data_IF_605410973409
#
_entry.id   IF_605410973409
#
_cell.length_a   1.000
_cell.length_b   1.000
_cell.length_c   1.000
_cell.angle_alpha   90.00
_cell.angle_beta   90.00
_cell.angle_gamma   90.00
#
_symmetry.space_group_name_H-M   'P 1'
#
loop_
_entity.id
_entity.type
_entity.pdbx_description
1 polymer ?
#
# COMPACT_ATOMS: atom_id res chain seq x y z
N UNK A 1 -26.32 2.51 8.26
CA UNK A 1 -24.95 1.29 7.99
C UNK A 1 -24.39 1.78 7.30
N UNK A 2 -25.05 2.71 6.02
CA UNK A 2 -23.70 3.55 4.88
C UNK A 2 -24.62 4.47 4.63
N UNK A 3 -23.38 5.58 4.37
CA UNK A 3 -23.33 7.05 3.97
C UNK A 3 -23.41 8.23 5.17
N UNK A 4 -22.55 7.95 6.15
CA UNK A 4 -22.29 8.87 7.52
C UNK A 4 -21.80 10.35 6.43
N UNK A 5 -20.87 9.87 5.52
CA UNK A 5 -20.55 11.48 5.09
C UNK A 5 -21.30 12.12 4.26
N UNK A 6 -22.58 11.32 3.68
CA UNK A 6 -23.31 12.27 2.85
C UNK A 6 -24.55 13.10 4.46
N UNK A 7 -24.97 12.16 5.19
CA UNK A 7 -25.52 12.24 6.36
C UNK A 7 -25.12 13.35 7.36
N UNK A 8 -23.41 13.64 7.45
CA UNK A 8 -23.21 14.98 8.06
C UNK A 8 -22.71 15.91 6.74
N UNK A 9 -22.87 15.78 5.70
CA UNK A 9 -22.85 16.63 4.78
C UNK A 9 -24.52 17.72 4.33
N UNK A 10 -25.02 16.51 4.91
CA UNK A 10 -26.83 17.43 4.67
C UNK A 10 -26.89 17.51 6.04
N UNK A 11 -26.73 17.75 6.76
CA UNK A 11 -26.64 18.07 8.34
C UNK A 11 -25.62 19.86 8.08
N UNK A 12 -24.90 19.55 7.83
CA UNK A 12 -24.29 20.83 7.47
C UNK A 12 -24.57 21.53 6.55
N UNK A 13 -25.42 21.51 5.41
CA UNK A 13 -26.28 21.96 4.10
C UNK A 13 -27.35 22.14 5.21
N UNK A 14 -27.92 21.66 6.30
CA UNK A 14 -28.98 22.74 7.04
C UNK A 14 -30.24 21.65 6.43
N UNK A 15 -30.42 20.47 5.23
CA UNK A 15 -31.39 19.82 4.92
C UNK A 15 -31.98 19.01 6.35
N UNK A 16 -33.46 19.57 6.11
CA UNK A 16 -34.38 18.78 7.26
C UNK A 16 -34.72 17.04 7.02
N UNK A 17 -34.41 17.12 5.52
CA UNK A 17 -34.91 15.14 5.15
C UNK A 17 -33.85 15.18 4.46
N UNK A 18 -33.50 13.97 4.08
CA UNK A 18 -32.97 13.01 3.27
C UNK A 18 -33.51 11.74 2.72
N UNK A 19 -33.14 11.04 1.23
CA UNK A 19 -33.81 10.15 0.73
C UNK A 19 -32.91 8.94 1.40
N UNK A 20 -33.36 7.98 2.08
CA UNK A 20 -33.01 6.52 2.65
C UNK A 20 -33.56 5.87 2.23
N UNK A 21 -32.84 4.55 2.44
CA UNK A 21 -33.22 2.85 1.99
C UNK A 21 -33.44 2.49 3.30
N UNK A 22 -34.71 1.89 3.61
CA UNK A 22 -35.14 1.13 4.95
C UNK A 22 -34.79 -0.31 4.63
N UNK A 23 -34.11 -1.20 5.36
CA UNK A 23 -34.45 -2.64 5.05
C UNK A 23 -34.06 -2.91 6.92
N UNK A 24 -35.03 -4.28 7.11
CA UNK A 24 -34.57 -4.57 8.03
C UNK A 24 -33.64 -6.00 7.34
N UNK A 25 -32.40 -5.97 8.92
CA UNK A 25 -31.00 -6.52 8.62
C UNK A 25 -31.19 -7.12 9.89
N UNK A 26 -30.56 -8.33 10.06
CA UNK A 26 -29.75 -8.37 11.72
C UNK A 26 -28.17 -7.73 11.96
N UNK A 27 -27.77 -7.77 12.89
CA UNK A 27 -26.15 -7.53 13.18
C UNK A 27 -25.09 -8.09 12.42
N UNK A 28 -25.40 -9.30 12.02
CA UNK A 28 -24.56 -9.86 11.09
C UNK A 28 -24.78 -9.40 9.80
N UNK A 29 -25.69 -9.06 8.79
CA UNK A 29 -25.64 -8.57 7.73
C UNK A 29 -25.39 -7.19 8.10
N UNK A 30 -25.80 -6.13 8.93
CA UNK A 30 -25.26 -5.38 9.02
C UNK A 30 -24.23 -4.69 9.09
N UNK A 31 -22.97 -6.17 10.29
CA UNK A 31 -21.65 -5.32 9.95
C UNK A 31 -21.20 -6.30 8.62
N UNK A 32 -21.57 -7.61 7.70
CA UNK A 32 -20.55 -7.69 6.21
C UNK A 32 -21.35 -6.25 5.70
N UNK A 33 -22.36 -5.83 5.04
CA UNK A 33 -22.39 -4.83 4.59
C UNK A 33 -21.43 -3.46 4.97
N UNK A 34 -21.19 -3.29 5.94
CA UNK A 34 -20.38 -2.13 6.27
C UNK A 34 -19.02 -2.59 6.09
N UNK A 35 -18.26 -3.88 6.13
CA UNK A 35 -17.18 -4.41 5.84
C UNK A 35 -16.60 -4.58 4.40
N UNK A 36 -18.03 -4.60 3.66
CA UNK A 36 -18.04 -4.66 2.04
C UNK A 36 -18.02 -3.20 2.01
N UNK A 37 -19.15 -2.61 1.99
CA UNK A 37 -18.13 -1.20 1.59
C UNK A 37 -17.06 -0.03 2.09
N UNK A 38 -16.47 -0.76 3.40
CA UNK A 38 -15.18 -0.24 3.88
C UNK A 38 -13.93 -1.21 2.92
N UNK A 39 -14.59 -2.53 1.88
CA UNK A 39 -13.26 -2.85 1.57
C UNK A 39 -13.54 -2.28 -0.27
N UNK A 40 -14.41 -1.55 -0.46
CA UNK A 40 -14.18 -0.79 -1.73
C UNK A 40 -13.74 0.34 -1.27
N UNK A 41 -13.29 0.86 -0.82
CA UNK A 41 -12.56 1.96 -0.11
C UNK A 41 -10.94 1.74 -1.31
N UNK A 42 -10.63 3.34 -1.68
CA UNK A 42 -9.68 3.24 -3.02
C UNK A 42 -8.11 3.43 -2.13
N UNK A 43 -8.22 3.94 -0.83
CA UNK A 43 -7.52 4.09 0.12
C UNK A 43 -6.95 3.06 1.18
N UNK A 44 -6.81 1.58 1.29
CA UNK A 44 -6.80 0.72 1.74
C UNK A 44 -5.33 -0.03 1.50
N UNK A 45 -4.87 0.20 2.52
CA UNK A 45 -3.54 -0.69 2.98
C UNK A 45 -3.75 -1.84 2.30
N UNK A 46 -2.47 -2.68 1.39
CA UNK A 46 -2.61 -3.95 1.07
C UNK A 46 -2.86 -4.93 2.50
N UNK A 47 -2.42 -4.67 3.36
CA UNK A 47 -2.22 -5.19 5.10
C UNK A 47 -4.03 -5.28 5.86
N UNK A 48 -4.16 -4.03 5.29
CA UNK A 48 -5.79 -3.87 5.57
C UNK A 48 -6.70 -4.48 4.77
N UNK A 49 -6.57 -4.77 3.41
CA UNK A 49 -7.02 -5.87 2.57
C UNK A 49 -7.24 -6.77 3.11
N UNK A 50 -5.94 -7.34 3.22
CA UNK A 50 -5.76 -8.77 3.59
C UNK A 50 -6.11 -9.01 4.82
N UNK A 51 -6.55 -8.21 5.83
CA UNK A 51 -7.19 -8.35 7.35
C UNK A 51 -8.37 -8.62 7.11
N UNK A 52 -9.45 -7.74 6.12
CA UNK A 52 -10.77 -7.81 6.06
C UNK A 52 -11.12 -8.94 5.29
N UNK A 53 -10.43 -9.60 4.24
CA UNK A 53 -10.56 -10.85 3.19
C UNK A 53 -10.52 -11.73 4.61
N UNK A 54 -9.32 -12.10 5.38
CA UNK A 54 -9.30 -12.71 7.00
C UNK A 54 -11.10 -12.98 7.23
N UNK A 55 -11.14 -11.81 8.06
CA UNK A 55 -12.32 -11.30 8.72
C UNK A 55 -13.54 -11.77 8.18
N UNK A 56 -13.85 -11.57 6.90
CA UNK A 56 -15.01 -11.70 6.15
C UNK A 56 -15.13 -13.67 5.35
N UNK A 57 -13.91 -14.08 6.01
CA UNK A 57 -13.85 -15.68 5.70
C UNK A 57 -13.90 -16.16 7.18
N UNK A 58 -13.81 -15.63 7.89
CA UNK A 58 -13.63 -16.09 9.61
C UNK A 58 -14.93 -15.98 10.01
N UNK A 59 -15.38 -14.70 10.06
CA UNK A 59 -16.57 -14.46 10.52
C UNK A 59 -17.66 -14.67 9.82
N UNK A 60 -17.94 -13.94 8.75
CA UNK A 60 -18.94 -14.63 7.94
C UNK A 60 -19.34 -16.01 7.01
N UNK A 61 -18.42 -17.04 7.13
CA UNK A 61 -18.03 -17.94 6.24
C UNK A 61 -18.06 -18.26 5.13
N UNK A 62 -17.40 -16.71 4.43
CA UNK A 62 -16.72 -17.31 2.71
C UNK A 62 -16.01 -17.81 2.59
N UNK A 63 -16.22 -18.30 1.38
CA UNK A 63 -15.23 -18.56 0.83
C UNK A 63 -14.53 -18.21 -0.24
N UNK A 64 -13.18 -17.85 -0.43
CA UNK A 64 -12.19 -17.60 -1.27
C UNK A 64 -12.73 -17.46 -2.52
N UNK A 65 -13.75 -17.94 -3.02
CA UNK A 65 -14.09 -18.15 -4.20
C UNK A 65 -15.27 -17.11 -4.53
N UNK A 66 -16.33 -17.03 -2.98
CA UNK A 66 -17.51 -16.17 -3.25
C UNK A 66 -16.95 -14.97 -2.98
N UNK A 67 -15.68 -14.68 -2.21
CA UNK A 67 -15.66 -13.40 -1.49
C UNK A 67 -14.99 -12.57 -2.91
N UNK A 68 -14.51 -13.30 -4.05
CA UNK A 68 -13.54 -12.91 -4.84
C UNK A 68 -15.04 -12.29 -6.17
N UNK A 69 -16.15 -13.41 -6.30
CA UNK A 69 -17.19 -12.65 -6.91
C UNK A 69 -17.48 -11.76 -6.31
N UNK A 70 -18.17 -11.40 -5.05
CA UNK A 70 -18.42 -10.31 -4.53
C UNK A 70 -17.68 -8.61 -4.75
N UNK A 71 -16.57 -9.42 -4.50
CA UNK A 71 -15.22 -7.78 -4.41
C UNK A 71 -15.11 -8.11 -5.90
N UNK A 72 -15.76 -8.02 -6.40
CA UNK A 72 -15.33 -8.14 -7.73
C UNK A 72 -13.56 -8.53 -8.54
N UNK A 73 -13.08 -9.58 -7.85
CA UNK A 73 -11.43 -9.30 -8.00
C UNK A 73 -11.21 -10.92 -8.38
N UNK A 74 -10.37 -11.42 -8.59
CA UNK A 74 -9.67 -12.96 -8.58
C UNK A 74 -9.51 -13.69 -7.62
N UNK A 75 -10.03 -15.03 -7.86
CA UNK A 75 -9.19 -15.86 -6.62
C UNK A 75 -7.95 -16.01 -5.89
N UNK A 76 -7.57 -15.65 -7.26
CA UNK A 76 -5.48 -15.97 -7.19
C UNK A 76 -5.24 -14.33 -6.13
N UNK A 77 -5.86 -13.18 -6.61
CA UNK A 77 -5.39 -11.95 -5.93
C UNK A 77 -6.26 -12.08 -4.25
N UNK A 78 -7.36 -12.56 -4.26
CA UNK A 78 -7.79 -12.80 -2.24
C UNK A 78 -6.45 -13.34 -1.94
N UNK A 79 -6.20 -14.51 -2.60
CA UNK A 79 -5.05 -15.59 -2.02
C UNK A 79 -3.59 -15.29 -1.90
N UNK A 80 -3.29 -14.24 -2.76
CA UNK A 80 -2.07 -13.86 -2.72
C UNK A 80 -2.29 -12.74 -1.59
N UNK A 81 -3.30 -11.99 -1.64
CA UNK A 81 -3.45 -10.71 -0.04
C UNK A 81 -3.34 -11.47 1.08
N UNK A 82 -4.24 -12.31 1.29
CA UNK A 82 -4.15 -13.20 2.87
C UNK A 82 -2.91 -14.09 3.13
N UNK A 83 -2.33 -14.26 2.14
CA UNK A 83 -1.07 -14.94 2.15
C UNK A 83 0.36 -13.72 2.85
N UNK A 84 -0.11 -12.62 2.75
CA UNK A 84 0.57 -11.40 3.50
C UNK A 84 0.64 -11.75 4.34
N UNK A 85 -0.33 -11.86 5.20
CA UNK A 85 -0.26 -11.84 6.97
C UNK A 85 0.39 -13.11 8.04
N UNK A 86 0.84 -14.08 6.65
CA UNK A 86 2.09 -14.92 7.21
C UNK A 86 3.24 -13.87 7.33
N UNK A 87 3.36 -13.24 7.35
CA UNK A 87 4.84 -12.12 7.51
C UNK A 87 4.66 -11.99 8.40
N UNK A 88 5.85 -11.67 9.32
CA UNK A 88 6.27 -11.15 10.78
C UNK A 88 5.66 -9.68 10.49
N UNK A 89 4.96 -9.47 11.58
CA UNK A 89 4.30 -7.99 12.21
C UNK A 89 4.88 -7.21 11.67
N UNK A 90 6.51 -6.76 11.92
CA UNK A 90 7.36 -5.61 12.27
C UNK A 90 7.47 -6.02 9.96
N UNK A 91 7.26 -7.15 9.53
CA UNK A 91 7.19 -6.68 7.96
C UNK A 91 5.78 -5.95 7.40
N UNK A 92 5.32 -7.01 7.91
CA UNK A 92 3.61 -5.92 8.25
C UNK A 92 3.46 -4.41 8.40
N UNK A 93 4.53 -4.13 9.16
CA UNK A 93 4.14 -2.56 9.31
C UNK A 93 5.13 -1.73 8.59
N UNK A 94 6.27 -2.12 7.87
CA UNK A 94 6.92 -1.60 7.16
C UNK A 94 6.22 -1.54 5.99
N UNK A 95 5.37 -2.62 5.04
CA UNK A 95 4.72 -2.52 3.90
C UNK A 95 3.22 -1.68 4.10
N UNK A 96 3.01 -1.62 5.71
CA UNK A 96 1.33 -0.79 5.67
C UNK A 96 1.90 1.06 5.53
N UNK A 97 2.83 0.91 5.85
CA UNK A 97 3.64 1.95 5.65
C UNK A 97 3.93 2.21 3.97
N UNK A 98 4.26 1.38 3.16
CA UNK A 98 4.27 1.93 2.10
C UNK A 98 6.14 2.06 1.40
N UNK A 99 6.91 1.76 2.27
CA UNK A 99 8.37 1.54 2.50
C UNK A 99 9.07 0.52 1.75
N UNK A 100 7.73 -0.66 1.82
CA UNK A 100 7.85 -2.19 1.01
C UNK A 100 7.06 -2.18 -0.37
N UNK A 101 6.41 -2.70 -1.07
CA UNK A 101 5.89 -3.10 -1.93
C UNK A 101 5.14 -3.87 -1.55
N UNK A 102 3.66 -4.78 -2.20
CA UNK A 102 3.23 -6.18 -2.25
C UNK A 102 4.20 -7.22 -2.87
N UNK A 103 4.82 -6.43 -3.98
CA UNK A 103 5.57 -7.35 -4.79
C UNK A 103 7.00 -8.11 -3.75
N UNK A 104 7.35 -6.73 -3.02
CA UNK A 104 8.24 -7.64 -2.18
C UNK A 104 8.76 -8.38 -1.29
N UNK A 105 7.32 -8.61 -0.58
CA UNK A 105 6.39 -8.78 0.32
C UNK A 105 6.18 -10.43 -0.24
N UNK A 106 5.47 -10.72 -1.29
CA UNK A 106 5.17 -11.24 -2.25
C UNK A 106 6.21 -12.18 -2.35
N UNK A 107 7.46 -11.80 -2.24
CA UNK A 107 8.56 -12.45 -3.21
C UNK A 107 9.30 -13.04 -2.00
N UNK A 108 9.04 -12.41 -0.22
CA UNK A 108 9.42 -12.95 0.53
C UNK A 108 8.63 -13.95 1.70
N UNK A 109 7.36 -14.65 1.00
CA UNK A 109 6.56 -15.37 1.35
C UNK A 109 7.50 -16.62 0.55
N UNK A 110 8.50 -17.13 0.09
CA UNK A 110 9.11 -17.61 -0.34
C UNK A 110 9.99 -18.91 0.56
N UNK A 111 10.51 -17.62 1.34
CA UNK A 111 10.80 -17.75 2.45
C UNK A 111 10.76 -18.79 3.32
N UNK A 112 11.54 -19.72 4.24
CA UNK A 112 11.25 -20.37 5.24
C UNK A 112 11.01 -20.47 6.75
N UNK A 113 11.98 -18.84 6.91
CA UNK A 113 12.40 -18.28 7.76
C UNK A 113 11.75 -16.70 8.56
N UNK A 114 11.53 -16.59 9.24
CA UNK A 114 10.60 -15.27 9.73
C UNK A 114 11.70 -14.66 9.65
N UNK A 115 13.12 -15.01 10.44
CA UNK A 115 14.78 -14.10 10.26
C UNK A 115 14.77 -14.09 8.78
N UNK A 116 14.84 -14.82 8.14
CA UNK A 116 15.37 -14.19 6.65
C UNK A 116 14.47 -13.39 5.87
N UNK A 117 13.36 -13.64 6.64
CA UNK A 117 12.31 -12.20 5.70
C UNK A 117 12.59 -10.93 6.41
N UNK A 118 12.65 -10.90 7.76
CA UNK A 118 13.26 -9.86 8.40
C UNK A 118 14.57 -9.27 7.60
N UNK A 119 15.57 -10.17 7.75
CA UNK A 119 16.59 -9.67 6.85
C UNK A 119 16.88 -8.88 5.49
N UNK A 120 16.02 -9.68 4.92
CA UNK A 120 16.06 -9.18 2.94
C UNK A 120 15.19 -7.98 3.45
N UNK A 121 13.89 -7.67 4.08
CA UNK A 121 13.12 -6.51 4.71
C UNK A 121 14.39 -5.26 4.86
N UNK A 122 15.08 -5.13 6.32
CA UNK A 122 16.35 -4.40 6.08
C UNK A 122 17.37 -4.28 4.95
N UNK A 123 17.22 -5.29 3.93
CA UNK A 123 18.21 -5.28 3.02
C UNK A 123 17.57 -4.11 1.99
N UNK A 124 16.21 -4.58 1.77
CA UNK A 124 15.22 -3.53 0.73
C UNK A 124 15.60 -2.14 1.37
N UNK A 125 15.28 -2.21 2.28
CA UNK A 125 14.85 -0.81 2.94
C UNK A 125 16.91 -0.04 2.82
N UNK A 126 17.84 -0.63 3.14
CA UNK A 126 18.91 -0.30 2.92
C UNK A 126 19.39 0.29 1.76
N UNK A 127 19.25 -0.82 0.97
CA UNK A 127 19.59 -0.66 -0.49
C UNK A 127 18.56 -0.50 -1.64
N UNK A 128 17.28 -0.69 -1.17
CA UNK A 128 16.60 0.18 -2.70
C UNK A 128 16.10 -1.12 -3.64
N UNK A 129 16.45 -2.28 -3.24
CA UNK A 129 16.07 -3.24 -4.00
C UNK A 129 14.67 -3.57 -4.94
N UNK A 130 14.87 -3.72 -5.91
CA UNK A 130 13.72 -3.94 -6.76
C UNK A 130 13.36 -5.13 -6.52
N UNK A 131 11.79 -5.19 -6.86
CA UNK A 131 11.19 -6.76 -6.57
C UNK A 131 11.85 -7.68 -7.26
N UNK A 132 12.65 -7.33 -8.36
CA UNK A 132 13.35 -8.72 -9.67
C UNK A 132 14.65 -8.94 -8.82
N UNK A 133 15.41 -8.43 -7.92
CA UNK A 133 16.39 -8.22 -6.90
C UNK A 133 16.21 -9.18 -5.88
N UNK A 134 15.44 -9.13 -5.31
CA UNK A 134 14.52 -9.67 -3.65
C UNK A 134 14.31 -11.18 -4.47
N UNK A 135 13.41 -11.15 -5.97
CA UNK A 135 13.08 -12.82 -6.21
C UNK A 135 14.39 -13.62 -6.34
N UNK A 136 15.38 -13.13 -7.04
CA UNK A 136 17.01 -13.54 -7.01
C UNK A 136 17.11 -14.15 -6.07
N UNK A 137 17.32 -13.44 -5.69
CA UNK A 137 17.98 -13.76 -3.97
C UNK A 137 17.22 -14.55 -2.93
N UNK A 138 16.06 -14.81 -2.77
CA UNK A 138 15.21 -15.65 -2.73
C UNK A 138 15.46 -16.87 -3.17
N UNK A 139 15.27 -16.88 -4.34
CA UNK A 139 15.68 -18.22 -5.62
C UNK A 139 17.11 -18.62 -5.39
N UNK A 140 18.27 -17.84 -5.43
CA UNK A 140 19.39 -18.33 -4.86
C UNK A 140 19.86 -19.21 -3.35
N UNK A 141 19.00 -18.47 -2.39
CA UNK A 141 19.04 -18.80 -1.34
C UNK A 141 20.25 -17.83 -0.45
N UNK A 142 20.70 -17.19 -1.42
CA UNK A 142 21.57 -16.22 -1.12
C UNK A 142 21.40 -15.28 -0.20
N UNK A 143 20.79 -15.82 1.01
CA UNK A 143 20.64 -14.88 2.27
C UNK A 143 22.24 -15.19 3.15
N UNK A 144 23.32 -14.91 2.76
CA UNK A 144 24.15 -14.99 3.37
C UNK A 144 24.34 -14.37 4.84
N UNK A 145 24.25 -15.26 5.65
CA UNK A 145 24.23 -14.97 7.07
C UNK A 145 25.72 -13.68 7.42
N UNK A 146 25.67 -12.35 7.01
CA UNK A 146 26.54 -11.79 7.84
C UNK A 146 26.42 -11.66 9.26
N UNK A 147 27.07 -11.96 10.11
CA UNK A 147 26.60 -12.18 11.67
C UNK A 147 26.06 -10.33 11.72
N UNK A 148 24.55 -10.74 11.94
CA UNK A 148 23.97 -8.76 12.67
C UNK A 148 23.46 -9.47 13.94
N UNK A 149 24.66 -8.97 14.62
CA UNK A 149 23.88 -9.15 16.16
C UNK A 149 22.60 -8.71 16.14
N UNK A 150 22.04 -10.13 16.89
CA UNK A 150 20.94 -11.04 17.76
C UNK A 150 19.61 -10.21 16.75
N UNK A 151 19.06 -11.09 16.26
CA UNK A 151 17.98 -10.58 15.33
C UNK A 151 17.21 -9.93 16.62
N UNK A 152 16.77 -9.83 17.59
CA UNK A 152 16.62 -8.99 18.65
C UNK A 152 17.01 -7.35 18.82
N UNK A 153 18.60 -7.45 18.10
CA UNK A 153 19.16 -6.18 18.16
C UNK A 153 18.80 -5.28 16.51
N UNK A 154 18.20 -5.90 15.44
CA UNK A 154 17.68 -5.17 14.46
C UNK A 154 16.66 -4.21 15.19
N UNK A 155 17.12 -2.91 15.87
CA UNK A 155 15.77 -1.89 15.60
C UNK A 155 15.54 -1.38 14.79
N UNK A 156 14.34 -1.89 13.97
CA UNK A 156 13.35 -1.47 13.23
C UNK A 156 13.11 -0.28 13.21
N UNK A 157 13.17 0.09 14.75
CA UNK A 157 12.52 1.68 15.07
C UNK A 157 13.30 2.67 14.50
N UNK A 158 14.67 1.99 14.26
CA UNK A 158 15.57 2.84 13.69
C UNK A 158 15.46 3.45 12.23
N UNK A 159 15.08 2.66 11.70
CA UNK A 159 14.61 2.64 10.05
C UNK A 159 13.21 3.23 10.19
N UNK A 160 12.14 2.79 10.63
CA UNK A 160 10.90 3.60 11.11
C UNK A 160 11.65 5.42 11.66
N UNK A 161 12.00 5.64 11.66
CA UNK A 161 12.28 7.05 12.67
C UNK A 161 13.12 7.99 11.75
N UNK A 162 13.95 7.09 10.70
CA UNK A 162 14.71 8.15 9.55
C UNK A 162 13.93 8.54 8.72
N UNK A 163 12.55 8.46 8.26
CA UNK A 163 11.53 8.85 7.03
C UNK A 163 10.61 9.41 7.76
N UNK A 164 10.90 9.43 8.99
CA UNK A 164 9.51 11.01 9.45
C UNK A 164 10.07 12.25 9.48
N UNK A 165 11.66 12.69 8.93
CA UNK A 165 12.40 13.55 8.08
C UNK A 165 12.18 13.15 6.91
N UNK A 166 10.76 13.47 5.58
CA UNK A 166 11.44 13.60 4.28
C UNK A 166 12.82 14.56 4.73
N UNK A 167 13.91 14.45 4.07
CA UNK A 167 15.17 15.44 3.91
C UNK A 167 14.72 16.33 2.51
N UNK A 168 14.14 17.06 3.90
CA UNK A 168 13.74 18.51 2.92
C UNK A 168 14.58 19.40 2.13
N UNK A 169 15.00 19.30 1.07
CA UNK A 169 16.60 19.63 0.58
C UNK A 169 15.02 20.71 -0.08
N UNK A 170 15.28 22.21 0.29
CA UNK A 170 14.42 23.01 0.10
C UNK A 170 14.88 23.31 -1.51
N UNK A 171 16.04 22.90 -1.91
CA UNK A 171 15.89 23.47 -3.33
C UNK A 171 15.46 21.91 -4.59
N UNK A 172 15.51 20.67 -3.64
CA UNK A 172 14.47 20.07 -4.54
C UNK A 172 13.26 19.90 -4.29
N UNK A 173 12.08 20.86 -3.53
CA UNK A 173 11.35 21.11 -3.04
C UNK A 173 10.74 22.56 -4.15
N UNK A 174 11.60 23.46 -4.35
CA UNK A 174 11.93 24.83 -5.27
C UNK A 174 11.44 23.96 -6.60
N UNK A 175 12.40 22.90 -6.88
CA UNK A 175 12.27 22.50 -8.26
C UNK A 175 11.40 21.65 -9.01
N UNK A 176 10.87 21.35 -7.52
CA UNK A 176 9.26 20.35 -7.94
C UNK A 176 8.22 21.09 -8.49
N UNK A 177 8.00 22.42 -7.67
CA UNK A 177 7.41 23.03 -7.73
C UNK A 177 7.33 24.05 -9.07
N UNK A 178 8.50 23.90 -9.30
CA UNK A 178 8.64 25.00 -10.68
C UNK A 178 8.46 24.15 -11.81
N UNK A 179 8.68 22.61 -11.66
CA UNK A 179 7.97 21.57 -12.54
C UNK A 179 6.61 21.33 -12.81
N UNK A 180 6.17 21.66 -11.51
CA UNK A 180 4.63 21.39 -11.71
C UNK A 180 3.73 22.48 -11.66
N UNK A 181 4.50 23.78 -12.25
CA UNK A 181 3.89 25.12 -12.67
C UNK A 181 3.84 25.41 -14.59
N UNK A 182 5.17 24.28 -14.69
CA UNK A 182 5.43 24.49 -15.80
C UNK A 182 5.24 23.20 -16.56
N UNK A 183 4.75 22.02 -16.21
CA UNK A 183 3.76 20.97 -17.04
C UNK A 183 2.76 20.94 -16.42
N UNK A 184 2.25 21.86 -15.60
CA UNK A 184 0.55 21.78 -15.41
C UNK A 184 0.31 20.38 -14.78
N UNK A 185 0.70 19.78 -13.90
CA UNK A 185 0.41 18.22 -13.47
C UNK A 185 1.17 18.14 -12.35
N UNK A 186 0.69 16.90 -11.55
CA UNK A 186 1.45 16.64 -10.40
C UNK A 186 2.87 16.26 -10.79
N UNK A 187 4.02 16.32 -10.33
CA UNK A 187 5.05 16.21 -10.44
C UNK A 187 5.89 15.63 -9.12
N UNK A 188 6.35 14.19 -8.57
CA UNK A 188 7.34 14.06 -7.46
C UNK A 188 8.38 13.26 -7.51
N UNK A 189 9.58 14.26 -6.62
CA UNK A 189 10.84 13.98 -7.08
C UNK A 189 11.50 13.24 -5.44
N UNK A 190 11.80 12.33 -5.92
CA UNK A 190 12.18 11.74 -4.67
C UNK A 190 14.03 11.14 -5.08
N UNK A 191 14.82 11.87 -4.42
CA UNK A 191 16.19 11.62 -4.95
C UNK A 191 16.89 12.03 -3.35
N UNK A 192 18.36 11.28 -3.47
CA UNK A 192 19.55 11.23 -2.52
C UNK A 192 20.50 11.90 -3.21
N UNK A 193 22.06 12.01 -2.54
CA UNK A 193 23.11 12.67 -2.78
C UNK A 193 23.59 11.56 -4.26
N UNK A 194 22.81 10.31 -4.83
CA UNK A 194 24.00 10.04 -5.34
C UNK A 194 22.51 9.34 -6.56
N UNK A 195 21.48 9.98 -6.78
CA UNK A 195 20.72 9.80 -7.96
C UNK A 195 18.72 9.98 -7.28
N UNK A 196 18.00 10.12 -8.15
CA UNK A 196 16.76 10.17 -7.83
C UNK A 196 15.62 9.63 -9.04
N UNK A 197 14.54 9.79 -8.95
CA UNK A 197 13.40 9.76 -9.81
C UNK A 197 12.58 10.95 -9.47
N UNK A 198 12.18 11.14 -10.49
CA UNK A 198 11.02 11.85 -10.98
C UNK A 198 10.12 11.41 -11.44
N UNK A 199 8.51 11.78 -10.93
CA UNK A 199 7.80 11.27 -11.89
C UNK A 199 6.42 11.68 -12.11
N UNK A 200 5.81 11.87 -12.87
CA UNK A 200 5.23 13.01 -13.58
C UNK A 200 3.74 12.27 -13.59
N UNK A 201 2.62 12.95 -13.18
CA UNK A 201 1.41 11.92 -13.69
C UNK A 201 0.75 12.61 -14.87
N UNK A 202 0.27 11.93 -15.77
CA UNK A 202 -0.74 12.51 -16.54
C UNK A 202 -2.05 11.95 -16.90
N UNK A 203 -2.89 12.29 -17.25
CA UNK A 203 -4.63 11.82 -16.97
C UNK A 203 -5.15 11.22 -17.96
N UNK A 204 -4.56 12.15 -19.69
CA UNK A 204 -5.08 11.81 -20.87
C UNK A 204 -3.73 11.98 -21.93
N UNK A 205 -4.07 10.64 -23.48
CA UNK A 205 -3.03 10.89 -24.05
C UNK A 205 -2.86 12.44 -24.45
N UNK A 206 -3.81 13.25 -24.68
CA UNK A 206 -3.38 14.54 -24.99
C UNK A 206 -2.34 15.12 -24.32
N UNK A 207 -2.65 14.89 -23.13
CA UNK A 207 -1.88 16.03 -21.71
C UNK A 207 -0.76 14.82 -21.61
N UNK A 208 -0.42 13.87 -21.98
CA UNK A 208 1.12 13.10 -22.51
C UNK A 208 1.99 13.50 -23.42
N UNK A 209 1.72 14.27 -24.64
CA UNK A 209 2.15 14.71 -25.46
C UNK A 209 1.88 16.33 -25.58
N UNK A 210 1.21 16.97 -24.83
CA UNK A 210 1.60 18.23 -23.96
C UNK A 210 2.47 18.21 -23.22
N UNK A 211 3.15 17.36 -22.63
CA UNK A 211 3.96 17.37 -21.58
C UNK A 211 5.60 16.63 -22.23
N UNK A 212 5.12 16.03 -23.16
CA UNK A 212 6.30 15.83 -24.03
C UNK A 212 6.88 16.95 -24.88
N UNK A 213 5.97 17.55 -25.43
CA UNK A 213 6.07 19.02 -26.30
C UNK A 213 6.89 20.05 -25.08
N UNK A 214 6.69 20.13 -24.12
CA UNK A 214 6.97 20.97 -23.23
C UNK A 214 8.20 20.48 -22.51
N UNK A 215 8.71 19.23 -22.53
CA UNK A 215 10.43 18.87 -22.29
C UNK A 215 11.03 18.76 -23.60
N UNK A 216 10.66 18.85 -24.60
CA UNK A 216 11.67 19.72 -25.68
C UNK A 216 11.73 18.02 -26.57
N UNK A 217 10.99 16.90 -26.57
CA UNK A 217 11.40 16.10 -26.74
C UNK A 217 9.95 15.40 -28.36
#
# INVERSE_FOLDING_TARGET
VAGERRYRAALLAGLETVPVIVRDMDDIEVAEISLIENLQREDLSTVEEARAYRQMIDTFGYTQELLAQKIGKSRAHITNTMRLLNLPDKVLKVLEEGRISSGHARAMLSLDSHEKQMIITAEILEKGLSVREVEERVRQGSIKRKPVKTVEAIDMSEFIKAEKNPVHNPEITELQEKMQERLGTKVEIKGSNRGGRITITYFSEEDLERIVELMGM
#
